data_IF_603132711281
#
_entry.id   IF_603132711281
#
_cell.length_a   1.000
_cell.length_b   1.000
_cell.length_c   1.000
_cell.angle_alpha   90.00
_cell.angle_beta   90.00
_cell.angle_gamma   90.00
#
_symmetry.space_group_name_H-M   'P 1'
#
loop_
_entity.id
_entity.type
_entity.pdbx_description
1 polymer ?
#
# COMPACT_ATOMS: atom_id res chain seq x y z
N UNK A 1 9.81 -13.20 53.26
CA UNK A 1 10.23 -12.60 52.44
C UNK A 1 8.75 -12.23 51.21
N UNK A 2 8.25 -10.88 51.38
CA UNK A 2 7.61 -10.72 50.76
C UNK A 2 7.22 -9.92 49.82
N UNK A 3 6.81 -9.97 48.38
CA UNK A 3 7.11 -9.18 47.19
C UNK A 3 5.60 -8.20 47.01
N UNK A 4 5.46 -6.69 47.42
CA UNK A 4 4.04 -6.35 46.99
C UNK A 4 3.52 -6.10 45.30
N UNK A 5 2.46 -6.59 45.50
CA UNK A 5 1.66 -6.16 44.61
C UNK A 5 1.35 -4.80 44.40
N UNK A 6 1.32 -4.50 43.17
CA UNK A 6 0.60 -3.08 42.66
C UNK A 6 1.53 -2.46 41.85
N UNK A 7 1.02 -1.91 40.41
CA UNK A 7 0.61 -1.36 39.84
C UNK A 7 0.32 -0.79 38.08
N UNK A 8 -0.75 -0.50 38.39
CA UNK A 8 -1.46 0.48 37.01
C UNK A 8 -2.26 -0.51 35.71
N UNK A 9 -3.25 -0.71 35.64
CA UNK A 9 -3.61 -0.87 34.37
C UNK A 9 -4.04 0.84 33.98
N UNK A 10 -4.53 1.50 32.82
CA UNK A 10 -4.94 2.60 31.91
C UNK A 10 -3.70 3.12 31.30
N UNK A 11 -3.19 2.85 30.41
CA UNK A 11 -3.03 3.64 28.80
C UNK A 11 -2.53 2.98 27.68
N UNK A 12 -3.52 2.48 27.03
CA UNK A 12 -3.01 2.76 25.43
C UNK A 12 -4.60 3.40 24.54
N UNK A 13 -4.15 5.06 24.38
CA UNK A 13 -5.11 5.69 23.46
C UNK A 13 -4.87 5.16 21.89
N UNK A 14 -5.86 4.73 21.73
CA UNK A 14 -5.64 3.96 20.39
C UNK A 14 -6.14 5.38 19.60
N UNK A 15 -5.32 5.95 18.42
CA UNK A 15 -5.37 6.62 17.86
C UNK A 15 -5.97 6.40 16.51
N UNK A 16 -7.45 6.73 16.59
CA UNK A 16 -8.47 5.92 15.37
C UNK A 16 -8.41 7.14 14.40
N UNK A 17 -7.18 6.27 13.21
CA UNK A 17 -7.04 6.76 11.68
C UNK A 17 -8.14 6.59 11.27
N UNK A 18 -8.66 7.13 10.91
CA UNK A 18 -9.82 7.75 9.73
C UNK A 18 -9.69 7.04 8.50
N UNK A 19 -10.54 6.23 8.42
CA UNK A 19 -10.99 5.26 7.24
C UNK A 19 -11.31 6.64 6.45
N UNK A 20 -10.46 7.76 5.42
CA UNK A 20 -10.97 8.24 4.39
C UNK A 20 -11.37 7.11 3.07
N UNK A 21 -12.53 7.59 2.90
CA UNK A 21 -12.90 6.87 1.65
C UNK A 21 -12.49 7.33 0.44
N UNK A 22 -11.66 6.33 -0.06
CA UNK A 22 -11.38 6.69 -1.95
C UNK A 22 -12.29 6.46 -2.85
N UNK A 23 -12.61 7.45 -3.38
CA UNK A 23 -13.19 7.80 -4.74
C UNK A 23 -12.82 7.91 -6.21
N UNK A 24 -12.80 7.17 -6.76
CA UNK A 24 -12.39 7.44 -8.65
C UNK A 24 -12.83 8.18 -8.67
N UNK A 25 -11.48 9.43 -9.67
CA UNK A 25 -11.99 10.17 -10.11
C UNK A 25 -10.85 9.94 -11.70
N UNK A 26 -11.23 10.51 -12.79
CA UNK A 26 -10.60 9.86 -14.00
C UNK A 26 -8.87 10.12 -13.79
N UNK A 27 -8.39 10.84 -13.19
CA UNK A 27 -6.97 11.60 -13.25
C UNK A 27 -6.20 11.20 -12.42
N UNK A 28 -6.54 10.28 -11.32
CA UNK A 28 -5.65 9.53 -10.83
C UNK A 28 -6.18 9.37 -8.97
N UNK A 29 -5.23 9.11 -8.10
CA UNK A 29 -5.39 9.24 -6.71
C UNK A 29 -5.24 10.35 -5.82
N UNK A 30 -6.18 11.13 -5.65
CA UNK A 30 -6.00 11.99 -4.72
C UNK A 30 -6.44 11.84 -2.90
N UNK A 31 -5.12 12.12 -2.17
CA UNK A 31 -5.96 11.02 -0.63
C UNK A 31 -6.36 12.43 -0.13
N UNK A 32 -7.79 12.74 0.17
CA UNK A 32 -8.39 13.94 0.97
C UNK A 32 -8.14 13.35 2.08
N UNK A 33 -6.73 14.06 2.34
CA UNK A 33 -6.59 14.63 3.85
C UNK A 33 -7.41 15.45 4.54
N UNK A 34 -8.16 14.98 5.64
CA UNK A 34 -8.89 16.22 6.56
C UNK A 34 -7.75 16.76 7.64
N UNK A 35 -7.86 18.01 7.33
CA UNK A 35 -7.39 18.55 8.52
C UNK A 35 -6.76 20.02 7.82
N UNK A 36 -8.05 21.08 8.45
CA UNK A 36 -7.30 22.51 7.63
C UNK A 36 -6.39 22.96 8.92
N UNK A 37 -5.59 23.63 8.36
CA UNK A 37 -4.44 24.54 8.68
C UNK A 37 -4.31 25.61 7.31
N UNK A 38 -5.53 27.14 7.35
CA UNK A 38 -4.92 28.03 6.87
C UNK A 38 -3.37 28.54 7.42
N UNK A 39 -2.82 28.30 6.98
CA UNK A 39 -1.33 29.40 6.79
C UNK A 39 -1.10 30.87 5.71
N UNK A 40 -1.87 31.80 6.25
CA UNK A 40 -1.45 33.35 5.20
C UNK A 40 -0.27 33.83 5.84
N UNK A 41 0.27 33.78 4.75
CA UNK A 41 1.26 34.71 4.38
C UNK A 41 2.50 34.59 3.13
N UNK A 42 2.46 35.23 1.66
CA UNK A 42 2.34 36.83 1.99
C UNK A 42 3.15 37.20 1.06
N UNK A 43 3.01 38.12 -0.06
CA UNK A 43 4.01 38.65 -1.17
C UNK A 43 4.65 37.99 -2.30
N UNK A 44 5.03 37.97 -4.14
CA UNK A 44 4.43 39.26 -4.12
C UNK A 44 4.73 38.43 -5.89
N UNK A 45 3.77 38.84 -6.81
CA UNK A 45 4.30 39.43 -8.59
C UNK A 45 2.56 39.15 -9.29
N UNK A 46 2.47 40.31 -9.58
CA UNK A 46 1.17 40.64 -10.32
C UNK A 46 1.75 39.51 -11.62
N UNK A 47 0.45 39.34 -12.37
CA UNK A 47 0.33 39.52 -13.48
C UNK A 47 -1.49 39.53 -14.01
N UNK A 48 -1.88 40.48 -14.34
CA UNK A 48 -3.35 39.91 -14.74
C UNK A 48 -3.27 39.53 -16.31
N UNK A 49 -4.14 38.79 -16.55
CA UNK A 49 -5.12 38.46 -17.38
C UNK A 49 -6.35 37.76 -17.24
N UNK A 50 -7.10 38.07 -18.40
CA UNK A 50 -8.38 37.10 -18.13
C UNK A 50 -9.93 37.12 -17.10
N UNK A 51 -10.31 38.35 -17.54
CA UNK A 51 -11.70 37.98 -16.49
C UNK A 51 -12.85 37.08 -17.72
N UNK A 52 -12.87 35.71 -17.28
CA UNK A 52 -13.34 34.92 -17.98
C UNK A 52 -14.60 34.17 -16.44
N UNK A 53 -15.95 35.30 -16.66
CA UNK A 53 -17.17 34.84 -15.98
C UNK A 53 -17.48 33.39 -15.57
N UNK A 54 -17.48 32.91 -14.86
CA UNK A 54 -17.59 31.66 -14.49
C UNK A 54 -19.12 31.60 -13.45
N UNK A 55 -19.90 32.05 -13.68
CA UNK A 55 -21.09 31.70 -12.29
C UNK A 55 -20.90 30.36 -11.51
N UNK A 56 -20.16 30.42 -10.50
CA UNK A 56 -20.68 29.00 -9.69
C UNK A 56 -22.08 29.23 -9.05
N UNK A 57 -22.71 27.94 -9.52
CA UNK A 57 -23.88 27.73 -9.07
C UNK A 57 -23.66 26.68 -8.36
N UNK A 58 -23.57 27.35 -6.92
CA UNK A 58 -23.88 26.88 -5.98
C UNK A 58 -24.94 25.49 -5.90
N UNK A 59 -24.36 24.12 -6.26
CA UNK A 59 -25.35 23.03 -5.78
C UNK A 59 -24.96 22.93 -4.66
N UNK A 60 -26.39 23.08 -3.84
CA UNK A 60 -26.93 22.79 -2.30
C UNK A 60 -26.01 21.16 -2.02
N UNK A 61 -25.51 21.51 -1.21
CA UNK A 61 -25.31 19.90 -0.27
C UNK A 61 -26.64 19.25 0.29
N UNK A 62 -26.80 18.19 -0.40
CA UNK A 62 -27.54 17.57 -0.22
C UNK A 62 -27.65 16.74 1.05
N UNK A 63 -27.52 16.40 2.61
CA UNK A 63 -27.32 16.02 3.29
C UNK A 63 -27.96 14.53 3.58
N UNK A 64 -27.21 13.44 2.77
CA UNK A 64 -27.39 12.33 3.01
C UNK A 64 -27.93 11.64 4.58
N UNK A 65 -28.73 11.74 4.77
CA UNK A 65 -29.26 11.15 6.12
C UNK A 65 -28.21 9.47 5.85
N UNK A 66 -27.47 9.29 7.02
CA UNK A 66 -26.46 8.57 7.52
C UNK A 66 -27.29 7.26 7.49
N UNK A 67 -27.78 6.14 6.42
CA UNK A 67 -28.57 5.00 6.86
C UNK A 67 -27.76 4.63 8.24
N UNK A 68 -28.38 3.95 9.38
CA UNK A 68 -28.05 3.12 10.58
C UNK A 68 -27.29 1.47 9.92
N UNK A 69 -25.93 1.53 10.34
CA UNK A 69 -25.12 0.15 9.88
C UNK A 69 -25.87 -0.37 10.35
N UNK A 70 -26.39 -2.03 9.77
CA UNK A 70 -26.53 -3.61 10.22
C UNK A 70 -25.44 -3.99 11.35
N UNK A 71 -26.40 -3.95 12.53
CA UNK A 71 -25.39 -5.02 13.50
C UNK A 71 -25.05 -6.24 12.77
N UNK A 72 -23.85 -6.20 12.82
CA UNK A 72 -23.33 -7.67 12.46
C UNK A 72 -23.33 -8.82 14.01
N UNK A 73 -24.12 -9.84 14.12
CA UNK A 73 -23.81 -10.59 15.08
C UNK A 73 -22.60 -10.83 15.23
N UNK A 74 -22.11 -10.81 15.86
CA UNK A 74 -20.40 -11.21 16.12
C UNK A 74 -20.58 -12.90 16.98
N UNK A 75 -20.27 -14.09 16.31
CA UNK A 75 -20.40 -15.10 17.03
C UNK A 75 -19.10 -15.18 17.63
N UNK A 76 -19.46 -15.88 18.80
CA UNK A 76 -18.05 -16.31 19.48
C UNK A 76 -17.32 -17.03 18.95
N UNK A 77 -16.17 -16.58 19.16
CA UNK A 77 -14.67 -16.95 18.96
C UNK A 77 -15.00 -18.22 19.69
N UNK A 78 -14.63 -19.68 19.03
CA UNK A 78 -14.22 -20.42 19.93
C UNK A 78 -13.14 -20.77 20.05
N UNK A 79 -12.67 -20.49 21.18
CA UNK A 79 -10.98 -20.93 21.92
C UNK A 79 -10.80 -22.30 21.31
N UNK A 80 -9.99 -22.16 20.43
CA UNK A 80 -8.94 -23.18 19.73
C UNK A 80 -7.81 -23.77 20.42
N UNK A 81 -7.97 -24.41 21.39
CA UNK A 81 -6.83 -25.28 22.04
C UNK A 81 -5.32 -24.90 21.39
N UNK A 82 -4.26 -24.22 21.68
CA UNK A 82 -3.49 -23.99 21.22
C UNK A 82 -2.23 -25.43 20.96
N UNK A 83 -2.25 -25.91 19.90
CA UNK A 83 -1.15 -27.08 20.10
C UNK A 83 0.54 -26.37 20.00
N UNK A 84 0.96 -27.18 21.59
CA UNK A 84 2.09 -27.04 21.50
C UNK A 84 3.06 -27.53 20.94
N UNK A 85 3.57 -26.96 20.01
CA UNK A 85 4.72 -27.32 18.66
C UNK A 85 5.93 -27.49 19.76
N UNK A 86 6.25 -28.17 20.19
CA UNK A 86 7.90 -28.78 20.23
C UNK A 86 8.89 -28.24 19.28
N UNK A 87 10.08 -26.87 19.91
CA UNK A 87 10.92 -26.60 19.18
C UNK A 87 11.72 -27.73 18.89
N UNK A 88 12.54 -27.91 18.08
CA UNK A 88 13.37 -28.82 17.87
C UNK A 88 13.40 -30.05 16.94
N UNK A 89 13.74 -29.28 15.69
CA UNK A 89 14.79 -30.61 14.74
C UNK A 89 15.32 -29.03 13.53
N UNK A 90 16.56 -29.00 13.95
CA UNK A 90 16.99 -29.00 13.04
C UNK A 90 17.45 -29.23 11.67
N UNK A 91 16.79 -28.63 10.76
CA UNK A 91 17.17 -29.23 9.04
C UNK A 91 16.74 -27.59 8.56
N UNK A 92 18.14 -27.10 8.59
CA UNK A 92 17.95 -25.98 8.26
C UNK A 92 17.58 -25.40 6.46
N UNK A 93 16.39 -25.32 5.93
CA UNK A 93 16.25 -24.39 4.94
C UNK A 93 16.80 -23.35 4.93
N UNK A 94 18.15 -22.88 4.89
CA UNK A 94 18.73 -21.92 4.74
C UNK A 94 18.24 -20.88 3.72
N UNK A 95 17.85 -19.66 4.05
CA UNK A 95 16.72 -18.61 3.34
C UNK A 95 16.96 -18.53 2.14
N UNK A 96 16.57 -19.36 1.09
CA UNK A 96 15.98 -18.97 -0.06
C UNK A 96 17.40 -18.98 -1.09
N UNK A 97 18.22 -19.85 -0.95
CA UNK A 97 19.59 -19.46 -1.48
C UNK A 97 19.55 -19.18 -3.00
N UNK A 98 18.18 -19.05 -3.93
CA UNK A 98 17.98 -18.29 -4.82
C UNK A 98 18.21 -16.78 -4.62
N UNK A 99 19.12 -16.34 -5.65
CA UNK A 99 19.07 -14.80 -5.64
C UNK A 99 18.01 -14.00 -5.51
N UNK A 100 18.17 -12.98 -5.31
CA UNK A 100 16.67 -11.81 -5.27
C UNK A 100 15.84 -12.02 -6.33
N UNK A 101 16.78 -12.19 -7.24
CA UNK A 101 15.66 -12.59 -8.70
C UNK A 101 14.68 -13.86 -8.67
N UNK A 102 15.02 -15.06 -8.24
CA UNK A 102 15.00 -16.35 -8.10
C UNK A 102 13.66 -16.16 -6.82
N UNK A 103 13.78 -15.19 -5.72
CA UNK A 103 12.64 -15.15 -4.59
C UNK A 103 11.85 -14.55 -4.83
N UNK A 104 11.87 -13.16 -6.13
CA UNK A 104 11.16 -12.23 -6.58
C UNK A 104 10.40 -12.98 -7.39
N UNK A 105 10.66 -13.86 -8.89
CA UNK A 105 9.93 -14.62 -9.21
C UNK A 105 8.88 -15.64 -8.48
N UNK A 106 9.56 -16.02 -7.28
CA UNK A 106 8.70 -16.64 -6.78
C UNK A 106 7.25 -16.66 -6.20
N UNK A 107 7.53 -15.52 -5.76
CA UNK A 107 6.49 -14.31 -5.28
C UNK A 107 5.60 -14.07 -6.27
N UNK A 108 6.34 -13.85 -7.57
CA UNK A 108 5.45 -12.84 -8.64
C UNK A 108 4.31 -14.07 -9.00
N UNK A 109 5.10 -15.24 -9.31
CA UNK A 109 4.34 -16.91 -9.97
C UNK A 109 3.39 -16.81 -8.87
N UNK A 110 3.32 -16.72 -7.17
CA UNK A 110 2.37 -17.35 -6.27
C UNK A 110 1.46 -16.72 -6.61
N UNK A 111 1.35 -14.95 -6.79
CA UNK A 111 0.22 -14.30 -7.07
C UNK A 111 -0.37 -14.64 -8.29
N UNK A 112 -0.10 -15.72 -9.02
CA UNK A 112 -0.75 -15.91 -10.64
C UNK A 112 0.11 -14.60 -11.65
N UNK A 113 1.05 -14.76 -11.40
CA UNK A 113 1.48 -13.73 -11.76
C UNK A 113 2.27 -14.15 -13.37
N UNK A 114 2.34 -14.21 -14.75
CA UNK A 114 2.53 -14.54 -16.04
C UNK A 114 3.62 -13.65 -16.51
N UNK A 115 4.57 -14.45 -18.52
CA UNK A 115 5.21 -14.00 -18.54
C UNK A 115 6.32 -13.17 -17.77
N UNK A 116 7.45 -14.49 -17.55
CA UNK A 116 8.19 -13.90 -16.68
C UNK A 116 9.33 -13.21 -17.08
N UNK A 117 9.48 -13.58 -18.50
CA UNK A 117 10.73 -12.57 -19.63
C UNK A 117 10.20 -11.16 -19.50
N UNK A 118 8.93 -10.90 -19.69
CA UNK A 118 8.41 -9.64 -19.40
C UNK A 118 8.97 -9.15 -18.53
N UNK A 119 8.48 -9.63 -17.27
CA UNK A 119 8.53 -8.91 -15.61
C UNK A 119 10.04 -8.80 -15.92
N UNK A 120 11.39 -9.61 -16.18
CA UNK A 120 12.47 -9.86 -16.25
C UNK A 120 13.16 -8.78 -16.65
N UNK A 121 12.67 -8.13 -17.87
CA UNK A 121 13.10 -6.75 -18.37
C UNK A 121 12.17 -5.89 -18.00
N UNK A 122 10.93 -5.55 -17.53
CA UNK A 122 10.64 -4.64 -16.69
C UNK A 122 11.67 -4.41 -15.51
N UNK A 123 11.77 -5.31 -14.59
CA UNK A 123 12.82 -5.04 -12.94
C UNK A 123 14.39 -4.74 -13.51
N UNK A 124 14.59 -4.99 -14.98
CA UNK A 124 15.63 -4.56 -15.25
C UNK A 124 15.52 -3.20 -15.79
N UNK A 125 14.76 -3.08 -16.08
CA UNK A 125 14.62 -1.35 -16.78
C UNK A 125 14.32 -0.37 -15.46
N UNK A 126 13.10 -0.75 -14.53
CA UNK A 126 13.19 -0.14 -13.32
C UNK A 126 13.71 0.14 -12.05
N UNK A 127 15.01 -0.84 -12.16
CA UNK A 127 15.91 -1.35 -10.49
C UNK A 127 17.13 -1.85 -10.57
N UNK A 128 17.16 -2.35 -12.43
CA UNK A 128 18.40 -2.82 -12.53
C UNK A 128 18.66 -4.35 -11.52
N UNK A 129 17.52 -4.91 -10.66
CA UNK A 129 17.62 -5.83 -10.15
C UNK A 129 18.16 -5.58 -9.05
N UNK A 130 18.47 -4.01 -8.12
CA UNK A 130 18.96 -3.35 -7.17
C UNK A 130 17.54 -3.65 -5.95
N UNK A 131 17.40 -4.01 -4.93
CA UNK A 131 16.44 -4.09 -4.08
C UNK A 131 16.21 -2.70 -3.56
N UNK A 132 17.50 -1.84 -3.05
CA UNK A 132 17.08 -0.38 -3.12
C UNK A 132 18.31 0.61 -3.99
N UNK A 133 17.65 0.87 -5.06
CA UNK A 133 18.13 1.48 -6.20
C UNK A 133 18.55 3.12 -5.34
N UNK A 134 17.68 3.31 -4.63
CA UNK A 134 17.50 5.07 -4.01
C UNK A 134 16.43 5.72 -4.29
N UNK A 135 15.97 6.64 -4.22
CA UNK A 135 14.74 7.41 -4.52
C UNK A 135 13.41 7.53 -4.14
N UNK A 136 12.69 8.04 -4.50
CA UNK A 136 11.34 8.02 -3.92
C UNK A 136 10.36 7.13 -3.83
N UNK A 137 10.71 6.25 -4.79
CA UNK A 137 10.10 4.44 -5.30
C UNK A 137 10.69 3.53 -4.41
N UNK A 138 9.65 2.16 -4.13
CA UNK A 138 10.21 1.30 -3.24
C UNK A 138 10.53 0.09 -4.66
N UNK A 139 11.33 -0.71 -3.76
CA UNK A 139 11.48 -2.10 -3.93
C UNK A 139 11.85 -1.74 -6.04
N UNK A 140 12.48 -3.30 -6.53
CA UNK A 140 12.36 -4.08 -7.60
C UNK A 140 11.35 -3.08 -8.51
N UNK A 141 10.24 -2.81 -8.06
CA UNK A 141 9.46 -2.58 -9.65
C UNK A 141 8.76 -1.17 -9.22
N UNK A 142 10.09 -0.52 -8.19
CA UNK A 142 9.35 1.04 -8.02
C UNK A 142 8.16 1.46 -7.62
N UNK A 143 7.62 0.85 -6.95
CA UNK A 143 6.56 1.45 -6.65
C UNK A 143 6.45 2.67 -5.90
N UNK A 144 5.27 3.66 -6.54
CA UNK A 144 5.28 4.94 -5.58
C UNK A 144 5.03 3.98 -3.93
N UNK A 145 4.84 5.02 -3.04
CA UNK A 145 4.96 4.69 -1.69
C UNK A 145 3.43 4.42 -1.54
N UNK A 146 2.42 5.23 -1.84
CA UNK A 146 0.91 5.20 -2.10
C UNK A 146 0.40 3.88 -2.73
N UNK A 147 0.71 3.75 -3.91
CA UNK A 147 0.59 2.06 -4.48
C UNK A 147 1.21 0.86 -3.58
N UNK A 148 2.09 0.88 -3.05
CA UNK A 148 3.13 0.01 -2.40
C UNK A 148 1.96 -0.10 -0.74
N UNK A 149 1.42 1.12 -0.17
CA UNK A 149 0.53 0.85 0.75
C UNK A 149 -0.55 0.50 0.65
N UNK A 150 -0.93 0.70 -1.11
CA UNK A 150 -2.31 -0.20 -0.82
C UNK A 150 -2.40 -1.69 -1.24
N UNK A 151 -1.53 -2.14 -2.20
CA UNK A 151 -1.18 -3.60 -2.56
C UNK A 151 -0.34 -4.71 -1.28
N UNK A 152 0.50 -3.71 -0.42
CA UNK A 152 0.33 -4.20 1.04
C UNK A 152 -0.84 -4.83 2.20
N UNK A 153 -1.71 -3.78 1.82
CA UNK A 153 -2.81 -4.03 2.53
C UNK A 153 -3.82 -4.94 2.00
N UNK A 154 -3.67 -5.31 0.76
CA UNK A 154 -4.64 -6.41 -0.25
C UNK A 154 -3.91 -7.26 0.17
N UNK A 155 -2.33 -7.31 0.17
CA UNK A 155 -1.50 -8.79 0.14
C UNK A 155 -1.32 -9.30 2.01
N UNK A 156 -1.36 -8.42 2.27
CA UNK A 156 -0.40 -8.90 3.81
C UNK A 156 0.74 -8.51 3.76
N UNK A 157 1.74 -8.56 2.93
CA UNK A 157 2.81 -7.81 2.79
C UNK A 157 3.00 -7.04 3.08
N UNK A 158 4.16 -6.48 4.19
CA UNK A 158 4.36 -5.15 4.28
C UNK A 158 5.99 -4.51 4.14
N UNK A 159 6.79 -5.71 3.97
CA UNK A 159 8.18 -5.61 3.97
C UNK A 159 8.25 -5.06 2.45
N UNK A 160 9.06 -4.17 2.07
CA UNK A 160 9.00 -4.06 0.82
C UNK A 160 10.63 -4.30 0.14
N UNK A 161 11.44 -4.46 1.21
CA UNK A 161 12.68 -5.03 1.04
C UNK A 161 13.08 -6.63 0.45
N UNK A 162 11.65 -7.42 1.18
CA UNK A 162 11.64 -8.91 0.90
C UNK A 162 11.09 -9.01 -0.59
N UNK A 163 12.17 -9.42 -1.59
CA UNK A 163 11.67 -9.68 -2.91
C UNK A 163 10.94 -10.59 -3.45
N UNK A 164 10.54 -11.66 -2.37
CA UNK A 164 9.29 -12.62 -2.69
C UNK A 164 8.43 -11.59 -2.52
N UNK A 165 8.45 -11.02 -1.75
CA UNK A 165 6.74 -9.62 -1.15
C UNK A 165 6.59 -8.90 -2.12
N UNK A 166 7.87 -8.20 -2.94
CA UNK A 166 7.66 -7.47 -3.98
C UNK A 166 6.98 -7.98 -5.11
N UNK A 167 8.02 -9.33 -5.20
CA UNK A 167 6.87 -10.37 -6.35
C UNK A 167 5.35 -10.39 -6.71
N UNK A 168 5.08 -10.76 -4.99
CA UNK A 168 3.78 -10.77 -5.15
C UNK A 168 3.10 -9.78 -5.18
N UNK A 169 3.27 -8.33 -4.62
CA UNK A 169 2.72 -7.11 -4.99
C UNK A 169 2.88 -6.95 -6.42
N UNK A 170 3.87 -7.09 -7.14
CA UNK A 170 3.76 -6.84 -9.05
C UNK A 170 2.53 -7.67 -9.83
N UNK A 171 2.90 -9.21 -8.92
CA UNK A 171 1.62 -9.38 -9.83
C UNK A 171 0.27 -9.16 -9.13
N UNK A 172 -0.08 -8.86 -7.97
CA UNK A 172 -0.74 -8.34 -7.55
C UNK A 172 -1.01 -7.46 -8.27
N UNK A 173 -0.55 -6.08 -7.87
CA UNK A 173 -0.99 -4.81 -8.34
C UNK A 173 -1.25 -5.10 -10.19
N UNK A 174 -0.37 -5.59 -10.94
CA UNK A 174 -0.61 -5.77 -12.40
C UNK A 174 -1.97 -6.95 -12.61
N UNK A 175 -2.58 -7.14 -11.87
CA UNK A 175 -4.05 -7.65 -12.45
C UNK A 175 -4.69 -6.66 -11.73
N UNK A 176 -4.65 -5.62 -11.38
CA UNK A 176 -6.20 -4.62 -10.86
C UNK A 176 -5.33 -3.83 -11.88
N UNK A 177 -4.39 -2.96 -12.40
CA UNK A 177 -4.27 -2.08 -13.61
C UNK A 177 -3.95 -2.67 -14.45
N UNK A 178 -4.11 -1.44 -15.74
CA UNK A 178 -3.12 -1.70 -17.09
C UNK A 178 -1.74 -1.08 -17.10
N UNK A 179 -1.18 -2.40 -17.04
CA UNK A 179 0.39 -2.02 -16.47
C UNK A 179 1.30 -1.25 -17.58
N UNK A 180 0.67 -1.00 -18.49
CA UNK A 180 1.18 0.07 -19.31
C UNK A 180 0.81 1.47 -19.28
N UNK A 181 -0.44 1.54 -18.72
CA UNK A 181 -0.21 3.15 -18.37
C UNK A 181 0.34 3.91 -16.88
N UNK A 182 0.27 5.14 -16.64
CA UNK A 182 1.05 5.78 -15.31
C UNK A 182 0.22 5.41 -14.42
N UNK A 183 -0.39 4.27 -14.01
CA UNK A 183 -0.88 3.81 -12.78
C UNK A 183 -0.16 2.07 -12.15
N UNK A 184 0.96 2.19 -13.47
CA UNK A 184 1.74 0.90 -13.61
C UNK A 184 3.01 1.32 -13.84
N UNK A 185 3.47 0.84 -15.47
CA UNK A 185 4.70 1.11 -15.76
C UNK A 185 5.20 1.60 -17.14
N UNK A 186 4.70 3.13 -16.96
CA UNK A 186 4.15 3.36 -18.57
C UNK A 186 5.38 3.52 -19.15
N UNK A 187 6.64 3.49 -19.34
CA UNK A 187 7.89 3.17 -19.62
C UNK A 187 8.14 1.97 -19.80
N UNK A 188 8.64 1.12 -18.87
CA UNK A 188 9.41 -0.26 -18.38
C UNK A 188 8.63 -1.36 -18.98
N UNK A 189 7.16 -1.37 -18.86
CA UNK A 189 5.94 -2.24 -19.56
C UNK A 189 6.51 -2.92 -21.01
N UNK A 190 6.95 -1.65 -22.40
CA UNK A 190 7.53 -2.18 -22.93
C UNK A 190 8.84 -2.68 -23.24
N UNK A 191 9.39 -2.98 -22.15
CA UNK A 191 11.20 -3.18 -22.43
C UNK A 191 10.70 -4.42 -22.66
N UNK A 192 11.86 -5.42 -23.36
CA UNK A 192 12.32 -6.82 -24.15
C UNK A 192 13.79 -6.89 -23.97
#
# INVERSE_FOLDING_TARGET
MSMPEGLSKDRVDAVRVGRGAASWVEDGWTVQGSHGQMLTGGRAAEDQVGLADARLTSLGAHSVPLAPLPVVPVSPTSEAEAPSHNSSNEGGASPRDGGIRDAFFDGYRSAGGQDDARIDALIWCESSWRLDPGGAHLGLSQFDPGTWATVSAITGYTDWRDPFSQGYATATWASMVDPGTSAGWPTCWGAW
#
